data_IF_101874492939
#
_entry.id   IF_101874492939
#
_cell.length_a   1.000
_cell.length_b   1.000
_cell.length_c   1.000
_cell.angle_alpha   90.00
_cell.angle_beta   90.00
_cell.angle_gamma   90.00
#
_symmetry.space_group_name_H-M   'P 1'
#
loop_
_entity.id
_entity.type
_entity.pdbx_description
1 polymer ?
#
# COMPACT_ATOMS: atom_id res chain seq x y z
N UNK A 1 32.03 4.58 8.00
CA UNK A 1 30.54 4.86 8.51
C UNK A 1 29.83 5.63 7.83
N UNK A 2 28.85 5.20 7.19
CA UNK A 2 28.08 5.19 5.69
C UNK A 2 27.24 6.17 6.32
N UNK A 3 27.32 7.03 6.01
CA UNK A 3 26.57 8.74 6.22
C UNK A 3 26.26 8.88 5.24
N UNK A 4 25.69 7.97 4.40
CA UNK A 4 25.00 8.03 3.16
C UNK A 4 23.33 8.42 2.98
N UNK A 5 22.79 7.76 3.81
CA UNK A 5 21.43 7.55 3.86
C UNK A 5 20.42 8.07 4.35
N UNK A 6 20.49 9.39 5.17
CA UNK A 6 19.94 10.22 5.44
C UNK A 6 19.48 11.03 4.33
N UNK A 7 20.70 11.57 3.39
CA UNK A 7 20.26 12.84 2.66
C UNK A 7 18.99 12.27 1.64
N UNK A 8 18.98 10.86 1.03
CA UNK A 8 17.86 10.64 0.01
C UNK A 8 16.66 10.49 0.73
N UNK A 9 16.39 10.69 2.17
CA UNK A 9 15.08 10.95 2.15
C UNK A 9 14.50 12.22 2.45
N UNK A 10 15.44 13.01 2.55
CA UNK A 10 14.95 14.60 3.18
C UNK A 10 14.29 15.02 1.81
N UNK A 11 15.03 14.44 1.05
CA UNK A 11 14.13 14.86 -0.71
C UNK A 11 12.77 14.63 -0.76
N UNK A 12 12.53 13.23 -0.02
CA UNK A 12 11.39 13.18 -0.31
C UNK A 12 9.48 13.42 0.73
N UNK A 13 9.11 14.06 -0.38
CA UNK A 13 7.74 14.40 0.34
C UNK A 13 6.82 13.95 1.29
N UNK A 14 6.55 13.98 2.44
CA UNK A 14 6.29 13.65 3.72
C UNK A 14 5.02 12.55 3.13
N UNK A 15 4.02 13.39 2.04
CA UNK A 15 3.01 12.33 1.83
C UNK A 15 3.26 11.57 1.20
N UNK A 16 4.61 10.86 0.34
CA UNK A 16 4.91 10.28 -0.13
C UNK A 16 5.26 9.21 0.81
N UNK A 17 6.32 9.25 1.56
CA UNK A 17 6.43 8.26 2.92
C UNK A 17 5.08 7.75 3.67
N UNK A 18 4.20 8.58 3.79
CA UNK A 18 3.37 8.21 5.00
C UNK A 18 2.48 7.09 4.08
N UNK A 19 2.05 7.58 2.55
CA UNK A 19 1.51 6.51 1.54
C UNK A 19 2.07 5.33 1.27
N UNK A 20 3.65 5.68 1.21
CA UNK A 20 4.37 4.41 1.09
C UNK A 20 4.13 3.15 2.24
N UNK A 21 4.62 4.06 3.33
CA UNK A 21 4.46 3.49 4.84
C UNK A 21 2.79 2.62 4.77
N UNK A 22 1.48 3.42 4.98
CA UNK A 22 0.40 2.48 4.20
C UNK A 22 -0.15 1.58 3.52
N UNK A 23 1.02 1.65 1.94
CA UNK A 23 0.72 0.94 1.33
C UNK A 23 1.63 -0.75 1.09
N UNK A 24 2.34 -0.41 2.26
CA UNK A 24 3.59 -1.75 2.90
C UNK A 24 3.17 -2.29 4.00
N UNK A 25 2.30 -1.55 5.30
CA UNK A 25 1.73 -1.82 6.15
C UNK A 25 1.57 -3.50 6.55
N UNK A 26 0.64 -3.94 5.88
CA UNK A 26 0.48 -5.37 6.55
C UNK A 26 1.55 -6.21 5.74
N UNK A 27 2.10 -6.37 5.08
CA UNK A 27 3.89 -6.90 4.77
C UNK A 27 4.70 -6.57 6.15
N UNK A 28 4.94 -5.38 6.41
CA UNK A 28 5.28 -4.90 7.61
C UNK A 28 4.96 -5.87 8.84
N UNK A 29 3.82 -5.99 8.72
CA UNK A 29 3.07 -6.75 10.07
C UNK A 29 3.46 -8.07 10.20
N UNK A 30 3.96 -9.00 9.32
CA UNK A 30 4.13 -10.16 9.03
C UNK A 30 5.72 -10.88 9.02
N UNK A 31 6.47 -9.71 9.68
CA UNK A 31 8.04 -9.89 9.23
C UNK A 31 8.05 -10.92 10.79
N UNK A 32 8.56 -11.88 10.50
CA UNK A 32 9.46 -13.38 11.22
C UNK A 32 9.40 -12.92 12.23
N UNK A 33 10.90 -11.42 12.46
CA UNK A 33 11.20 -11.45 14.10
C UNK A 33 11.36 -9.98 14.06
N UNK A 34 9.58 -9.53 14.20
CA UNK A 34 9.69 -7.80 14.70
C UNK A 34 10.27 -6.96 15.06
N UNK A 35 11.23 -8.30 16.13
CA UNK A 35 11.40 -7.46 17.57
C UNK A 35 12.63 -6.51 17.02
N UNK A 36 13.40 -6.52 16.30
CA UNK A 36 14.68 -6.35 15.74
C UNK A 36 14.19 -4.85 15.57
N UNK A 37 13.25 -4.97 14.08
CA UNK A 37 12.46 -3.32 14.05
C UNK A 37 12.43 -2.84 14.94
N UNK A 38 11.39 -3.20 15.65
CA UNK A 38 10.51 -2.86 17.12
C UNK A 38 11.72 -2.05 17.92
N UNK A 39 12.74 -2.68 18.14
CA UNK A 39 14.25 -2.21 19.37
C UNK A 39 14.60 -0.91 19.11
N UNK A 40 14.55 -0.89 17.45
CA UNK A 40 15.19 0.24 16.87
C UNK A 40 14.09 1.21 16.65
N UNK A 41 13.04 1.20 16.48
CA UNK A 41 12.21 2.19 16.76
C UNK A 41 11.67 2.97 17.54
N UNK A 42 11.97 1.59 19.35
CA UNK A 42 11.40 2.63 20.58
C UNK A 42 12.79 3.01 20.60
N UNK A 43 13.97 2.69 20.33
CA UNK A 43 15.25 3.02 20.32
C UNK A 43 14.95 5.20 20.14
N UNK A 44 14.69 5.09 18.94
CA UNK A 44 14.14 6.14 18.53
C UNK A 44 13.25 7.01 18.93
N UNK A 45 12.28 6.98 19.98
CA UNK A 45 11.05 7.28 20.43
C UNK A 45 9.48 7.37 19.54
N UNK A 46 9.91 6.19 18.65
CA UNK A 46 8.71 6.08 17.87
C UNK A 46 8.04 5.33 17.54
N UNK A 47 8.28 4.53 18.95
CA UNK A 47 7.28 3.06 19.76
C UNK A 47 7.08 3.35 21.31
N UNK A 48 6.13 3.91 21.67
CA UNK A 48 5.99 3.53 23.39
C UNK A 48 6.73 1.84 24.08
N UNK A 49 7.11 2.41 24.46
CA UNK A 49 7.53 0.94 25.93
C UNK A 49 6.26 0.57 25.79
N UNK A 50 5.13 0.50 26.53
CA UNK A 50 4.43 0.06 26.73
C UNK A 50 3.58 -1.07 25.32
N UNK A 51 3.76 -0.49 23.97
CA UNK A 51 3.24 -1.04 22.87
C UNK A 51 4.18 -2.39 22.44
N UNK A 52 5.67 -2.04 22.90
CA UNK A 52 6.88 -2.73 22.59
C UNK A 52 6.60 -3.81 23.49
N UNK A 53 6.43 -3.85 24.69
CA UNK A 53 6.08 -4.65 25.84
C UNK A 53 4.80 -5.67 25.45
N UNK A 54 4.18 -5.72 24.49
CA UNK A 54 2.71 -6.19 24.18
C UNK A 54 3.25 -7.16 23.13
N UNK A 55 4.22 -7.05 22.10
CA UNK A 55 4.81 -7.60 21.28
C UNK A 55 5.74 -8.54 22.13
N UNK A 56 6.51 -8.57 23.05
CA UNK A 56 7.36 -9.52 23.63
C UNK A 56 6.28 -10.32 24.39
N UNK A 57 5.30 -10.26 25.12
CA UNK A 57 4.41 -11.20 25.62
C UNK A 57 3.31 -11.34 24.68
N UNK A 58 3.64 -11.56 23.46
CA UNK A 58 2.92 -12.21 22.31
C UNK A 58 3.79 -13.51 21.95
N UNK A 59 3.12 -14.51 22.35
CA UNK A 59 3.55 -16.17 22.32
C UNK A 59 3.79 -16.61 20.51
N UNK A 60 2.20 -16.21 20.05
CA UNK A 60 2.16 -16.66 18.65
C UNK A 60 2.73 -16.27 17.63
N UNK A 61 2.79 -16.78 16.49
CA UNK A 61 3.51 -15.61 15.65
C UNK A 61 1.87 -14.93 14.55
N UNK A 62 0.57 -15.14 15.28
CA UNK A 62 -0.88 -14.74 14.71
C UNK A 62 -0.62 -13.81 15.32
N UNK A 63 -0.81 -13.58 16.85
CA UNK A 63 -0.97 -12.97 17.85
C UNK A 63 0.36 -11.63 17.62
N UNK A 64 1.56 -11.99 17.55
CA UNK A 64 2.55 -11.14 16.81
C UNK A 64 2.67 -10.09 15.94
N UNK A 65 1.79 -10.58 14.71
CA UNK A 65 1.36 -9.94 13.77
C UNK A 65 0.47 -9.42 13.88
N UNK A 66 -0.89 -9.29 14.44
CA UNK A 66 -2.04 -8.60 14.99
C UNK A 66 -1.27 -7.89 15.38
N UNK A 67 -0.44 -7.71 17.17
CA UNK A 67 -0.13 -6.37 17.57
C UNK A 67 1.33 -5.55 16.89
N UNK A 68 1.71 -5.91 15.68
CA UNK A 68 2.59 -5.51 14.72
C UNK A 68 1.93 -4.55 14.32
N UNK A 69 0.71 -4.97 13.69
CA UNK A 69 -0.23 -4.32 13.00
C UNK A 69 -0.65 -3.56 13.50
N UNK A 70 -1.38 -3.12 14.98
CA UNK A 70 -1.51 -2.58 15.77
C UNK A 70 -0.60 -0.93 16.19
N UNK A 71 0.77 -1.58 16.40
CA UNK A 71 1.39 -0.49 16.68
C UNK A 71 2.16 0.46 15.35
N UNK A 72 2.00 -0.62 13.81
CA UNK A 72 2.16 0.47 12.79
C UNK A 72 1.22 1.29 12.57
N UNK A 73 -0.35 0.84 12.97
CA UNK A 73 -1.27 1.79 13.00
C UNK A 73 -1.17 3.29 13.52
N UNK A 74 -0.70 2.45 15.16
CA UNK A 74 -0.45 3.58 15.62
C UNK A 74 0.61 4.30 15.19
N UNK A 75 1.66 4.27 14.89
CA UNK A 75 2.70 4.81 14.30
C UNK A 75 2.28 6.41 13.20
N UNK A 76 1.77 5.20 12.33
CA UNK A 76 0.50 6.24 11.50
C UNK A 76 -0.52 7.46 11.78
N UNK A 77 -1.06 7.00 12.81
CA UNK A 77 -1.71 7.77 13.13
C UNK A 77 -1.10 8.73 14.14
N UNK A 78 -0.15 8.48 15.10
CA UNK A 78 0.16 9.78 16.23
C UNK A 78 1.90 9.73 15.74
N UNK A 79 2.31 9.64 14.59
CA UNK A 79 3.66 9.87 14.40
C UNK A 79 3.64 10.64 12.93
N UNK A 80 2.51 11.04 12.36
CA UNK A 80 2.62 11.02 10.40
C UNK A 80 3.58 12.10 10.43
N UNK A 81 3.83 12.97 11.39
CA UNK A 81 5.32 13.63 11.31
C UNK A 81 6.57 13.14 11.02
N UNK A 82 6.65 12.47 11.97
CA UNK A 82 7.73 11.84 12.15
C UNK A 82 8.51 10.26 11.10
N UNK A 83 7.39 10.40 10.30
CA UNK A 83 7.81 9.39 8.91
C UNK A 83 9.02 9.20 8.82
N UNK A 84 9.48 10.34 8.23
CA UNK A 84 11.01 10.73 7.64
C UNK A 84 12.09 9.32 8.95
N UNK A 85 11.56 10.00 10.32
CA UNK A 85 12.14 8.67 11.30
C UNK A 85 12.34 7.51 11.41
N UNK A 86 10.96 7.66 10.75
CA UNK A 86 10.50 6.07 10.83
C UNK A 86 11.69 5.06 9.63
N UNK A 87 10.92 5.70 8.66
CA UNK A 87 12.12 5.57 7.18
C UNK A 87 13.43 5.02 7.60
N UNK A 88 14.18 6.45 7.82
CA UNK A 88 15.81 6.38 8.40
C UNK A 88 16.14 5.23 9.54
N UNK A 89 15.02 4.83 9.93
CA UNK A 89 15.34 3.73 10.88
C UNK A 89 15.15 2.53 10.92
N UNK A 90 14.15 2.55 9.73
CA UNK A 90 14.22 0.97 8.31
C UNK A 90 14.94 0.69 7.71
N UNK A 91 16.02 1.93 6.85
CA UNK A 91 16.89 1.45 6.20
C UNK A 91 18.45 1.79 6.56
N UNK A 92 18.21 1.37 8.18
CA UNK A 92 19.51 1.25 8.62
C UNK A 92 19.95 0.08 7.96
N UNK A 93 21.63 -0.08 7.82
CA UNK A 93 22.49 -1.02 7.61
C UNK A 93 21.82 -2.78 8.04
N UNK A 94 21.89 -2.60 9.54
CA UNK A 94 21.99 -3.87 10.52
C UNK A 94 20.19 -3.88 10.41
N UNK A 95 19.07 -3.51 9.67
CA UNK A 95 17.81 -3.56 9.79
C UNK A 95 17.76 -4.17 8.14
N UNK A 96 18.25 -3.41 7.19
CA UNK A 96 18.52 -4.15 5.65
C UNK A 96 18.96 -5.67 5.38
N UNK A 97 20.38 -5.59 6.90
CA UNK A 97 20.91 -7.14 6.78
C UNK A 97 19.79 -7.91 7.33
N UNK A 98 19.09 -7.97 7.90
CA UNK A 98 18.02 -8.94 8.57
C UNK A 98 16.81 -9.09 7.50
N UNK A 99 16.11 -8.34 7.22
CA UNK A 99 14.77 -7.71 6.37
C UNK A 99 15.32 -7.28 5.03
N UNK A 100 15.40 -7.90 4.19
CA UNK A 100 15.93 -7.62 2.19
C UNK A 100 14.67 -7.50 1.93
N UNK A 101 13.47 -7.36 2.27
CA UNK A 101 12.34 -6.97 1.98
C UNK A 101 12.19 -5.10 2.36
N UNK A 102 12.98 -4.53 3.34
CA UNK A 102 13.34 -3.15 3.23
C UNK A 102 14.59 -2.48 2.08
N UNK A 103 14.83 -3.45 1.60
CA UNK A 103 16.27 -2.93 0.84
C UNK A 103 15.14 -2.63 -0.87
N UNK A 104 14.26 -4.01 -1.36
CA UNK A 104 13.31 -3.55 -2.11
C UNK A 104 12.45 -2.17 -1.63
N UNK A 105 12.14 -1.79 -0.56
CA UNK A 105 11.22 -0.84 -0.26
C UNK A 105 12.39 0.45 -0.32
N UNK A 106 13.79 0.91 0.05
CA UNK A 106 14.33 1.85 -0.17
C UNK A 106 15.08 2.01 -1.33
N UNK A 107 14.90 0.72 -1.98
CA UNK A 107 15.00 1.21 -3.81
C UNK A 107 13.75 1.71 -5.10
N UNK A 108 12.43 0.96 -4.31
CA UNK A 108 11.12 1.45 -5.22
C UNK A 108 11.18 2.67 -4.63
N UNK A 109 11.08 3.48 -3.40
CA UNK A 109 11.16 4.66 -2.83
C UNK A 109 12.02 5.67 -3.36
N UNK A 110 13.26 5.41 -4.18
CA UNK A 110 14.09 6.01 -4.36
C UNK A 110 13.80 6.03 -6.21
N UNK A 111 13.24 4.97 -6.61
CA UNK A 111 13.13 4.89 -8.14
C UNK A 111 11.56 5.65 -8.36
N UNK A 112 10.75 5.86 -7.21
CA UNK A 112 9.69 6.37 -7.70
C UNK A 112 9.88 7.88 -7.95
N UNK A 113 10.38 8.23 -7.02
CA UNK A 113 11.48 9.90 -6.96
C UNK A 113 11.67 10.15 -8.96
N UNK A 114 12.71 9.58 -9.62
CA UNK A 114 13.00 9.41 -10.78
C UNK A 114 11.59 9.49 -11.74
N UNK A 115 10.38 9.11 -11.89
CA UNK A 115 8.69 8.94 -11.84
C UNK A 115 8.51 10.25 -12.34
N UNK A 116 8.46 11.43 -10.97
CA UNK A 116 7.74 12.53 -10.52
C UNK A 116 8.74 13.80 -11.11
N UNK A 117 10.05 13.52 -11.00
CA UNK A 117 11.06 14.63 -11.82
C UNK A 117 10.63 14.48 -13.29
N UNK A 118 10.57 13.65 -13.66
CA UNK A 118 10.22 13.60 -15.47
C UNK A 118 8.75 14.06 -15.96
N UNK A 119 7.95 14.27 -15.06
CA UNK A 119 6.40 15.07 -15.05
C UNK A 119 6.72 16.45 -15.17
N UNK A 120 7.71 17.76 -14.93
CA UNK A 120 7.80 18.39 -14.93
C UNK A 120 8.69 19.24 -15.88
N UNK A 121 9.28 18.95 -16.96
CA UNK A 121 9.83 19.18 -18.13
C UNK A 121 9.40 18.39 -19.30
N UNK A 122 8.55 18.76 -19.77
CA UNK A 122 7.59 17.41 -20.73
C UNK A 122 6.39 18.45 -21.35
N UNK A 123 6.50 19.87 -21.40
CA UNK A 123 5.36 20.60 -22.22
C UNK A 123 6.01 20.50 -23.31
N UNK A 124 5.74 19.55 -24.00
CA UNK A 124 5.14 20.06 -25.65
C UNK A 124 4.35 19.68 -25.95
N UNK A 125 3.01 20.11 -26.18
CA UNK A 125 1.31 19.87 -26.70
C UNK A 125 1.67 18.96 -28.02
N UNK A 126 1.56 17.74 -28.64
CA UNK A 126 0.56 17.76 -29.32
C UNK A 126 -1.02 17.14 -29.29
N UNK A 127 -1.83 17.59 -29.40
CA UNK A 127 -3.18 17.60 -29.60
C UNK A 127 -4.26 16.98 -30.64
N UNK A 128 -5.00 15.96 -30.47
CA UNK A 128 -6.05 16.01 -31.49
C UNK A 128 -5.52 15.18 -32.92
N UNK A 129 -6.38 14.34 -33.87
CA UNK A 129 -7.54 13.68 -33.69
C UNK A 129 -7.50 13.01 -34.84
N UNK A 130 -8.42 11.85 -34.65
CA UNK A 130 -9.47 11.32 -35.77
C UNK A 130 -8.64 10.11 -36.93
N UNK A 131 -9.09 9.25 -37.57
CA UNK A 131 -10.54 9.04 -38.24
C UNK A 131 -10.64 7.41 -38.60
N UNK A 132 -11.21 6.22 -38.23
CA UNK A 132 -12.40 6.24 -38.61
C UNK A 132 -12.23 5.83 -40.03
N UNK A 133 -12.08 4.57 -40.61
CA UNK A 133 -12.72 4.05 -42.18
C UNK A 133 -13.49 3.02 -41.60
N UNK A 134 -14.53 2.96 -41.92
CA UNK A 134 -15.36 2.85 -43.23
C UNK A 134 -14.84 2.02 -44.15
N UNK A 135 -15.69 1.00 -44.16
CA UNK A 135 -16.04 -0.54 -45.55
C UNK A 135 -17.16 -0.44 -45.07
N UNK A 136 -17.99 -0.05 -46.71
CA UNK A 136 -19.43 -0.02 -46.90
C UNK A 136 -19.29 -0.47 -48.41
N UNK A 137 -20.36 -0.78 -48.97
CA UNK A 137 -21.40 -1.14 -49.15
C UNK A 137 -22.49 -2.74 -49.60
N UNK A 138 -23.31 -2.90 -49.15
CA UNK A 138 -24.44 -3.31 -49.72
C UNK A 138 -24.99 -4.68 -50.61
N UNK A 139 -26.23 -5.15 -50.55
CA UNK A 139 -27.21 -4.59 -49.92
C UNK A 139 -28.24 -5.90 -49.67
N UNK A 140 -29.45 -5.75 -49.09
CA UNK A 140 -30.77 -6.05 -48.51
C UNK A 140 -31.35 -7.64 -48.07
N UNK A 141 -31.95 -7.93 -47.44
CA UNK A 141 -33.40 -8.41 -47.59
C UNK A 141 -34.11 -8.37 -46.05
N UNK A 142 -35.06 -7.90 -45.81
CA UNK A 142 -36.77 -8.11 -45.40
C UNK A 142 -36.67 -8.24 -43.82
N UNK A 143 -37.40 -7.27 -43.12
CA UNK A 143 -38.35 -7.34 -42.17
C UNK A 143 -38.47 -8.73 -40.99
N UNK A 144 -38.05 -8.28 -39.92
CA UNK A 144 -39.82 -8.26 -39.05
C UNK A 144 -39.62 -8.05 -37.25
N UNK A 145 -40.83 -7.42 -37.23
CA UNK A 145 -40.84 -6.77 -36.29
C UNK A 145 -41.13 -7.58 -34.60
N UNK A 146 -41.10 -7.85 -33.47
CA UNK A 146 -41.92 -8.12 -32.23
C UNK A 146 -40.90 -7.68 -30.97
N UNK A 147 -40.97 -6.80 -29.93
CA UNK A 147 -42.30 -6.00 -29.21
C UNK A 147 -41.58 -6.97 -28.04
N UNK A 148 -40.90 -5.75 -26.65
CA UNK A 148 -41.82 -6.00 -25.25
C UNK A 148 -41.51 -7.05 -24.55
N UNK A 149 -41.03 -6.11 -22.97
CA UNK A 149 -40.49 -6.55 -21.69
C UNK A 149 -41.60 -7.01 -20.97
N UNK A 150 -41.16 -6.96 -19.19
CA UNK A 150 -40.41 -7.42 -18.59
C UNK A 150 -40.96 -8.23 -17.09
N UNK A 151 -40.01 -8.23 -16.08
CA UNK A 151 -39.74 -8.85 -14.91
C UNK A 151 -40.92 -10.02 -13.72
N UNK A 152 -40.05 -10.82 -13.14
CA UNK A 152 -40.25 -10.79 -11.87
C UNK A 152 -39.57 -11.95 -10.60
N UNK A 153 -38.98 -11.90 -9.38
CA UNK A 153 -38.83 -12.44 -8.77
C UNK A 153 -39.70 -13.51 -8.27
N UNK A 154 -39.52 -14.74 -7.28
CA UNK A 154 -39.68 -14.72 -6.04
C UNK A 154 -39.19 -15.48 -5.01
N UNK A 155 -39.24 -15.19 -3.56
CA UNK A 155 -39.07 -15.48 -2.41
C UNK A 155 -39.92 -16.40 -1.66
N UNK A 156 -39.62 -17.51 -1.44
CA UNK A 156 -40.70 -18.10 -0.34
C UNK A 156 -39.68 -18.69 0.75
N UNK A 157 -39.81 -18.77 1.82
CA UNK A 157 -39.19 -20.13 3.23
C UNK A 157 -40.20 -20.83 3.34
N UNK A 158 -39.64 -21.93 3.92
CA UNK A 158 -40.54 -23.18 4.87
C UNK A 158 -40.18 -23.55 6.03
N UNK A 159 -40.71 -23.74 6.79
CA UNK A 159 -41.16 -23.37 8.22
C UNK A 159 -41.37 -24.71 8.53
N UNK A 160 -40.86 -24.73 9.82
CA UNK A 160 -40.98 -26.16 10.68
C UNK A 160 -42.31 -26.72 11.19
N UNK A 161 -42.18 -27.79 11.69
CA UNK A 161 -42.29 -28.59 12.56
C UNK A 161 -43.48 -30.21 12.16
N UNK A 162 -42.65 -31.35 13.05
CA UNK A 162 -44.00 -32.44 13.58
C UNK A 162 -42.46 -33.73 14.06
N UNK A 163 -42.51 -34.03 15.35
CA UNK A 163 -43.52 -34.81 16.07
C UNK A 163 -43.03 -34.71 17.16
#
# INVERSE_FOLDING_TARGET
>A
MNTIKMDHLDHLPDEQLVWFFRSNKTQMSCLEEPQILLSQLRDHYLVPEDLYKKVTKAKSKRTKQKVMYEILDWVENERRQCMKLFWSCVFQDHILQHYPVFRLYQTSLLNERKKTVQMVDGTKRKKCASETEENEPGPSSVFSTNQVKPAKKPRTDSVTKSE
#
